data_IF_224697245566
#
_entry.id   IF_224697245566
#
_cell.length_a   1.000
_cell.length_b   1.000
_cell.length_c   1.000
_cell.angle_alpha   90.00
_cell.angle_beta   90.00
_cell.angle_gamma   90.00
#
_symmetry.space_group_name_H-M   'P 1'
#
loop_
_entity.id
_entity.type
_entity.pdbx_description
1 polymer ?
#
# COMPACT_ATOMS: atom_id res chain seq x y z
N UNK A 1 -4.60 -12.12 -7.08
CA UNK A 1 -5.13 -10.20 -7.71
C UNK A 1 -4.31 -9.51 -8.56
N UNK A 2 -4.52 -9.13 -8.99
CA UNK A 2 -3.56 -8.17 -9.80
C UNK A 2 -3.70 -6.87 -9.31
N UNK A 3 -3.01 -6.12 -8.70
CA UNK A 3 -2.88 -5.07 -8.05
C UNK A 3 -4.07 -4.17 -9.08
N UNK A 4 -3.88 -2.70 -8.02
CA UNK A 4 -4.90 -1.81 -9.41
C UNK A 4 -3.48 -0.80 -9.91
N UNK A 5 -3.91 -0.15 -10.71
CA UNK A 5 -2.87 0.61 -11.33
C UNK A 5 -2.21 2.15 -10.58
N UNK A 6 -3.85 2.60 -9.91
CA UNK A 6 -3.96 3.83 -9.22
C UNK A 6 -5.24 3.55 -8.10
N UNK A 7 -5.14 4.05 -6.79
CA UNK A 7 -5.95 4.34 -5.91
C UNK A 7 -6.19 5.82 -5.28
N UNK A 8 -7.24 6.27 -4.84
CA UNK A 8 -7.54 7.41 -4.49
C UNK A 8 -7.63 7.38 -2.65
N UNK A 9 -7.07 8.26 -1.71
CA UNK A 9 -6.67 8.47 -0.84
C UNK A 9 -7.18 9.74 -0.25
N UNK A 10 -8.21 10.07 -0.03
CA UNK A 10 -8.95 11.55 0.47
C UNK A 10 -8.68 12.52 -0.07
N UNK A 11 -8.95 11.94 -1.52
CA UNK A 11 -9.43 12.39 -2.63
C UNK A 11 -8.36 12.74 -3.97
N UNK A 12 -6.76 12.29 -3.36
CA UNK A 12 -5.71 12.05 -4.01
C UNK A 12 -5.59 10.82 -4.22
N UNK A 13 -5.21 10.47 -6.03
CA UNK A 13 -4.56 9.97 -6.33
C UNK A 13 -3.38 9.50 -6.52
N UNK A 14 -3.01 8.69 -6.08
CA UNK A 14 -1.98 7.61 -5.83
C UNK A 14 -1.38 6.29 -6.88
N UNK A 15 -0.58 6.70 -7.85
CA UNK A 15 -0.15 5.83 -9.02
C UNK A 15 0.52 4.42 -8.17
N UNK A 16 -0.12 3.24 -8.37
CA UNK A 16 0.24 2.52 -8.26
C UNK A 16 1.48 1.31 -8.64
N UNK A 17 2.82 1.16 -8.51
CA UNK A 17 3.42 0.73 -9.58
C UNK A 17 4.49 -0.89 -9.05
N UNK A 18 4.79 -1.48 -10.07
CA UNK A 18 5.55 -2.47 -9.61
C UNK A 18 6.91 -2.25 -10.30
N UNK A 19 7.92 -2.26 -9.39
CA UNK A 19 9.80 -1.87 -9.86
C UNK A 19 10.13 -2.94 -9.12
N UNK A 20 11.31 -3.03 -10.15
CA UNK A 20 12.67 -3.80 -9.34
C UNK A 20 13.20 -3.88 -8.74
N UNK A 21 13.64 -2.24 -7.97
CA UNK A 21 14.18 -2.19 -6.87
C UNK A 21 13.23 -0.39 -6.49
N UNK A 22 13.45 -0.46 -5.26
CA UNK A 22 13.08 0.31 -4.74
C UNK A 22 14.12 1.78 -4.34
N UNK A 23 14.15 2.39 -4.99
CA UNK A 23 15.23 3.62 -4.74
C UNK A 23 15.72 3.73 -3.18
N UNK A 24 16.41 4.08 -2.76
CA UNK A 24 16.78 4.48 -2.05
C UNK A 24 16.99 3.33 -0.45
N UNK A 25 15.90 2.36 -0.56
CA UNK A 25 16.34 1.23 0.27
C UNK A 25 15.65 0.00 -0.43
N UNK A 26 17.58 -0.83 -0.85
CA UNK A 26 16.91 -2.06 -1.13
C UNK A 26 16.34 -2.93 -0.46
N UNK A 27 15.90 -2.88 1.52
CA UNK A 27 15.55 -3.56 2.08
C UNK A 27 14.18 -3.49 2.34
N UNK A 28 13.49 -2.36 1.35
CA UNK A 28 12.11 -2.25 1.20
C UNK A 28 11.39 -3.12 0.54
N UNK A 29 10.20 -3.35 0.54
CA UNK A 29 9.53 -4.29 -0.01
C UNK A 29 8.35 -3.57 -0.83
N UNK A 30 7.94 -1.98 -0.27
CA UNK A 30 7.67 -0.93 -0.77
C UNK A 30 7.98 -0.02 -0.43
N UNK A 31 7.20 1.11 -1.02
CA UNK A 31 7.60 2.64 -0.57
C UNK A 31 6.13 3.63 -1.16
N UNK A 32 5.95 4.62 -0.08
CA UNK A 32 4.83 5.52 -0.27
C UNK A 32 5.53 6.71 -0.59
N UNK A 33 5.23 7.39 -1.94
CA UNK A 33 6.02 8.77 -2.26
C UNK A 33 5.22 9.44 -2.07
N UNK A 34 4.86 10.86 -1.45
CA UNK A 34 3.73 11.61 -1.04
C UNK A 34 4.27 12.70 -1.88
N UNK A 35 5.07 13.55 -2.27
CA UNK A 35 5.44 14.20 -3.30
C UNK A 35 5.21 13.98 -4.37
N UNK A 36 4.96 12.89 -4.91
CA UNK A 36 4.74 12.10 -6.97
C UNK A 36 3.91 11.36 -6.28
N UNK A 37 2.71 11.27 -5.32
CA UNK A 37 1.71 10.24 -5.20
C UNK A 37 1.93 8.89 -5.64
N UNK A 38 3.05 8.62 -5.43
CA UNK A 38 3.58 7.11 -5.92
C UNK A 38 3.42 5.58 -4.79
N UNK A 39 2.64 5.02 -5.33
CA UNK A 39 2.86 3.36 -4.38
C UNK A 39 3.65 2.78 -4.72
N UNK A 40 5.23 2.70 -4.91
CA UNK A 40 6.18 1.24 -5.54
C UNK A 40 5.94 -0.12 -4.84
N UNK A 41 5.77 -0.89 -5.41
CA UNK A 41 5.89 -2.50 -4.49
C UNK A 41 7.08 -3.23 -5.26
N UNK A 42 7.73 -4.16 -4.81
CA UNK A 42 8.59 -5.01 -5.29
C UNK A 42 8.23 -5.70 -6.57
N UNK A 43 8.66 -5.90 -7.37
CA UNK A 43 7.77 -7.23 -8.90
C UNK A 43 8.51 -8.02 -8.23
N UNK A 44 9.12 -8.67 -7.64
CA UNK A 44 9.56 -10.45 -7.10
C UNK A 44 8.69 -10.53 -6.32
N UNK A 45 8.22 -10.02 -5.52
CA UNK A 45 7.07 -10.36 -4.37
C UNK A 45 5.89 -11.13 -5.12
N UNK A 46 5.42 -12.19 -4.12
CA UNK A 46 4.85 -13.37 -4.72
C UNK A 46 3.42 -12.32 -4.38
N UNK A 47 2.54 -12.71 -4.91
CA UNK A 47 0.81 -12.62 -5.14
C UNK A 47 0.05 -12.06 -3.63
N UNK A 48 0.89 -12.55 -3.18
CA UNK A 48 -0.36 -12.42 -1.56
C UNK A 48 0.85 -11.35 -0.50
N UNK A 49 2.21 -11.67 -1.17
CA UNK A 49 2.98 -10.40 -0.06
C UNK A 49 2.84 -9.15 -0.67
N UNK A 50 2.39 -8.94 -2.16
CA UNK A 50 2.32 -7.21 -2.95
C UNK A 50 1.10 -7.18 -2.28
N UNK A 51 -0.24 -7.94 -1.82
CA UNK A 51 -1.23 -7.40 -1.30
C UNK A 51 -1.34 -6.93 -0.04
N UNK A 52 -0.12 -7.81 1.14
CA UNK A 52 0.47 -7.14 2.19
C UNK A 52 0.51 -5.94 2.12
N UNK A 53 1.91 -5.62 1.65
CA UNK A 53 2.79 -4.49 1.22
C UNK A 53 1.56 -3.47 0.03
N UNK A 54 1.08 -3.58 -0.59
CA UNK A 54 0.02 -2.83 -1.11
C UNK A 54 -0.68 -1.87 0.11
N UNK A 55 -1.23 -2.71 0.97
CA UNK A 55 -2.38 -2.38 1.61
C UNK A 55 -1.30 -1.34 2.76
N UNK A 56 -0.57 -1.64 2.81
CA UNK A 56 0.78 -1.38 4.58
C UNK A 56 1.14 0.09 3.47
N UNK A 57 1.57 0.26 2.27
CA UNK A 57 1.24 1.78 1.91
C UNK A 57 0.08 2.38 1.71
N UNK A 58 -0.71 1.87 1.33
CA UNK A 58 -1.80 2.27 1.24
C UNK A 58 -2.38 3.19 2.88
N UNK A 59 -2.21 2.59 3.82
CA UNK A 59 -2.50 2.89 5.58
C UNK A 59 -1.31 4.26 5.24
N UNK A 60 0.10 4.40 5.10
CA UNK A 60 1.08 5.23 5.23
C UNK A 60 0.34 6.46 4.61
N UNK A 61 -0.01 6.39 2.68
CA UNK A 61 -0.84 7.51 2.32
C UNK A 61 -1.86 8.27 3.02
N UNK A 62 -3.10 6.90 3.46
CA UNK A 62 -4.24 7.44 4.60
C UNK A 62 -3.71 8.28 5.71
N UNK A 63 -2.79 8.02 6.42
CA UNK A 63 -1.87 8.36 7.71
C UNK A 63 -2.03 10.02 7.43
N UNK A 64 -1.04 10.15 6.52
CA UNK A 64 -0.56 10.72 6.18
C UNK A 64 -1.68 11.71 5.21
N UNK A 65 -2.14 11.62 4.48
CA UNK A 65 -3.39 13.03 4.12
C UNK A 65 -4.31 12.86 5.07
N UNK A 66 -4.73 12.46 6.16
CA UNK A 66 -5.29 12.38 7.61
C UNK A 66 -4.69 13.53 8.48
N UNK A 67 -3.40 13.89 8.11
CA UNK A 67 -2.91 15.00 8.81
C UNK A 67 -1.73 14.51 9.89
N UNK A 68 -2.05 13.14 10.01
CA UNK A 68 -0.62 12.59 10.57
C UNK A 68 0.35 12.46 10.40
N UNK A 69 1.43 13.61 10.89
CA UNK A 69 2.60 13.66 10.09
C UNK A 69 3.67 12.84 10.89
N UNK A 70 3.29 11.90 11.90
CA UNK A 70 4.63 11.11 11.92
C UNK A 70 3.22 10.17 12.83
N UNK A 71 3.45 8.53 12.34
CA UNK A 71 3.39 7.44 12.53
C UNK A 71 3.93 6.40 12.66
N UNK A 72 3.45 5.32 13.76
CA UNK A 72 4.13 4.48 13.90
C UNK A 72 4.60 3.39 12.95
N UNK A 73 5.59 2.89 12.13
CA UNK A 73 5.69 2.01 11.77
C UNK A 73 4.71 0.31 11.92
N UNK A 74 5.07 0.05 13.17
CA UNK A 74 4.65 -1.02 14.38
C UNK A 74 2.93 -0.95 14.00
N UNK A 75 2.51 0.12 13.75
CA UNK A 75 0.78 0.65 13.81
C UNK A 75 0.70 0.30 12.60
N UNK A 76 1.28 0.45 11.77
CA UNK A 76 0.89 0.61 10.30
C UNK A 76 1.16 -1.65 9.72
N UNK A 77 2.16 -2.09 10.42
CA UNK A 77 2.55 -2.65 10.22
C UNK A 77 0.94 -4.23 10.98
N UNK A 78 0.45 -3.81 11.84
CA UNK A 78 -0.03 -4.37 12.64
C UNK A 78 -1.50 -4.42 12.16
N UNK A 79 -1.99 -3.05 11.68
CA UNK A 79 -3.14 -2.66 10.82
C UNK A 79 -3.18 -3.46 9.64
N UNK A 80 -2.08 -3.26 8.68
CA UNK A 80 -1.99 -3.35 7.31
C UNK A 80 -2.22 -4.95 7.57
N UNK A 81 -1.72 -6.23 8.09
CA UNK A 81 -1.55 -7.32 8.50
C UNK A 81 -2.95 -7.75 8.54
N UNK A 82 -3.58 -7.38 9.59
CA UNK A 82 -5.29 -7.44 9.96
C UNK A 82 -6.03 -7.34 9.00
N UNK A 83 -5.92 -5.81 8.37
CA UNK A 83 -6.63 -5.79 6.97
C UNK A 83 -6.67 -6.54 6.09
N UNK A 84 -5.40 -6.96 5.87
CA UNK A 84 -5.02 -7.89 4.28
C UNK A 84 -5.85 -9.10 4.56
N UNK A 85 -5.57 -9.70 5.60
CA UNK A 85 -6.65 -10.55 5.87
C UNK A 85 -7.67 -10.88 5.88
N UNK A 86 -8.55 -9.76 6.68
CA UNK A 86 -10.19 -9.75 6.54
C UNK A 86 -10.48 -9.08 5.24
N UNK A 87 -9.68 -8.39 4.43
CA UNK A 87 -10.10 -8.06 2.91
C UNK A 87 -10.04 -9.34 2.16
N UNK A 88 -8.93 -10.53 2.28
CA UNK A 88 -8.67 -11.62 1.70
C UNK A 88 -9.75 -12.43 1.77
N UNK A 89 -10.64 -12.56 2.96
CA UNK A 89 -11.84 -13.80 2.87
C UNK A 89 -13.04 -13.37 2.36
N UNK A 90 -13.25 -12.28 1.97
CA UNK A 90 -14.54 -11.30 1.54
C UNK A 90 -13.97 -11.57 -0.37
N UNK A 91 -14.54 -13.20 -0.76
CA UNK A 91 -14.22 -12.83 -1.95
C UNK A 91 -14.91 -12.08 -3.00
N UNK A 92 -14.03 -11.45 -4.01
CA UNK A 92 -14.68 -10.97 -5.19
C UNK A 92 -16.31 -9.54 -4.95
N UNK A 93 -16.38 -9.48 -3.58
CA UNK A 93 -17.24 -8.34 -2.71
C UNK A 93 -16.28 -6.90 -2.76
N UNK A 94 -14.77 -6.34 -2.68
CA UNK A 94 -14.14 -5.46 -2.09
C UNK A 94 -13.74 -4.41 -3.36
N UNK A 95 -14.78 -4.46 -4.29
CA UNK A 95 -15.31 -3.18 -4.72
C UNK A 95 -15.45 -1.75 -3.86
N UNK A 96 -14.89 -1.90 -3.07
CA UNK A 96 -15.04 -0.75 -1.80
C UNK A 96 -13.57 -0.24 -1.01
N UNK A 97 -12.46 -0.08 -1.77
CA UNK A 97 -11.20 0.42 -1.66
C UNK A 97 -10.83 1.67 -2.78
N UNK A 98 -11.52 1.14 -3.92
CA UNK A 98 -11.06 2.53 -4.81
C UNK A 98 -12.12 2.13 -6.14
#
# INVERSE_FOLDING_TARGET
MKLPNEVNVSGINYRVSEVNQIEHDDANWGVTIYETHQIQIKKSLDKERKRQIFIHEVLHAVFFESGYKEHDEEMIDRISTTLAGTLKKQGNSLNYLV
#
